data_IF_228695679923
#
_entry.id   IF_228695679923
#
_cell.length_a   1.000
_cell.length_b   1.000
_cell.length_c   1.000
_cell.angle_alpha   90.00
_cell.angle_beta   90.00
_cell.angle_gamma   90.00
#
_symmetry.space_group_name_H-M   'P 1'
#
loop_
_entity.id
_entity.type
_entity.pdbx_description
1 polymer ?
#
# COMPACT_ATOMS: atom_id res chain seq x y z
N UNK A 1 5.00 -15.10 -7.94
CA UNK A 1 4.78 -13.86 -7.82
C UNK A 1 3.74 -13.90 -6.39
N UNK A 2 3.09 -15.06 -5.91
CA UNK A 2 2.09 -15.74 -4.99
C UNK A 2 3.03 -15.21 -3.60
N UNK A 3 4.29 -15.68 -3.17
CA UNK A 3 5.07 -16.06 -2.31
C UNK A 3 5.55 -14.86 -1.61
N UNK A 4 5.41 -13.39 -2.89
CA UNK A 4 5.99 -12.35 -2.71
C UNK A 4 5.12 -11.37 -2.56
N UNK A 5 3.61 -11.69 -3.08
CA UNK A 5 2.48 -10.96 -3.06
C UNK A 5 2.12 -11.24 -0.88
N UNK A 6 2.49 -12.29 -0.60
CA UNK A 6 2.34 -12.85 0.95
C UNK A 6 3.05 -12.17 2.05
N UNK A 7 4.32 -12.16 1.80
CA UNK A 7 5.15 -11.18 2.62
C UNK A 7 5.55 -9.60 2.83
N UNK A 8 4.83 -9.15 1.56
CA UNK A 8 4.74 -7.91 1.65
C UNK A 8 3.78 -7.13 1.23
N UNK A 9 3.09 -5.86 1.92
CA UNK A 9 1.59 -5.09 2.38
C UNK A 9 2.15 -4.55 0.92
N UNK A 10 3.29 -3.35 0.77
CA UNK A 10 2.84 -2.56 -0.23
C UNK A 10 4.45 -3.16 -1.13
N UNK A 11 4.89 -2.44 -1.97
CA UNK A 11 5.96 -2.66 -3.19
C UNK A 11 6.07 -1.05 -4.17
N UNK A 12 6.99 -0.67 -3.74
CA UNK A 12 7.77 0.36 -4.68
C UNK A 12 8.65 -0.31 -6.21
N UNK A 13 8.41 0.43 -6.84
CA UNK A 13 8.73 0.10 -8.34
C UNK A 13 9.57 1.48 -8.65
N UNK A 14 10.79 1.95 -9.44
CA UNK A 14 11.30 2.81 -10.14
C UNK A 14 10.71 2.98 -11.46
N UNK A 15 10.74 4.37 -12.03
CA UNK A 15 9.96 4.46 -13.27
C UNK A 15 9.93 3.62 -14.47
N UNK A 16 11.37 3.24 -14.88
CA UNK A 16 11.24 2.05 -15.78
C UNK A 16 11.30 0.81 -15.31
N UNK A 17 10.77 0.48 -14.49
CA UNK A 17 10.50 -1.06 -14.00
C UNK A 17 8.99 -0.97 -13.74
N UNK A 18 8.27 -0.19 -13.38
CA UNK A 18 7.00 -0.30 -13.19
C UNK A 18 6.04 -0.18 -14.63
N UNK A 19 6.39 -0.08 -15.52
CA UNK A 19 5.97 -0.54 -16.90
C UNK A 19 5.99 -1.59 -17.37
N UNK A 20 7.21 -2.62 -17.25
CA UNK A 20 7.35 -3.84 -17.35
C UNK A 20 6.66 -4.61 -16.08
N UNK A 21 6.24 -4.34 -15.12
CA UNK A 21 5.41 -5.04 -13.89
C UNK A 21 4.43 -5.57 -14.65
N UNK A 22 3.64 -5.30 -15.03
CA UNK A 22 2.49 -5.57 -15.63
C UNK A 22 2.74 -6.70 -16.71
N UNK A 23 3.58 -7.00 -17.57
CA UNK A 23 4.51 -7.65 -18.73
C UNK A 23 4.70 -9.09 -17.75
N UNK A 24 5.69 -8.98 -16.99
CA UNK A 24 6.57 -9.71 -16.16
C UNK A 24 5.65 -10.68 -15.23
N UNK A 25 5.01 -9.70 -14.55
CA UNK A 25 4.14 -10.56 -13.04
C UNK A 25 2.69 -10.83 -13.23
N UNK A 26 2.23 -10.61 -14.99
CA UNK A 26 0.77 -10.32 -14.97
C UNK A 26 -0.14 -9.85 -14.05
N UNK A 27 -1.35 -10.03 -14.37
CA UNK A 27 -2.04 -9.44 -13.52
C UNK A 27 -2.29 -9.47 -12.18
N UNK A 28 -1.83 -10.44 -11.36
CA UNK A 28 -1.19 -11.11 -9.93
C UNK A 28 -1.06 -10.41 -8.87
N UNK A 29 -0.54 -9.27 -9.23
CA UNK A 29 0.01 -8.17 -8.17
C UNK A 29 -1.40 -7.53 -8.40
N UNK A 30 -2.01 -6.52 -9.25
CA UNK A 30 -2.89 -5.74 -9.04
C UNK A 30 -4.46 -6.69 -8.51
N UNK A 31 -4.76 -7.86 -8.99
CA UNK A 31 -5.66 -8.94 -8.53
C UNK A 31 -5.69 -8.49 -7.20
N UNK A 32 -4.04 -9.15 -6.10
CA UNK A 32 -3.80 -8.95 -4.56
C UNK A 32 -4.38 -7.27 -4.14
N UNK A 33 -4.40 -6.28 -4.87
CA UNK A 33 -4.61 -5.12 -4.92
C UNK A 33 -3.12 -4.49 -3.79
N UNK A 34 -2.02 -4.87 -4.96
CA UNK A 34 -0.60 -4.72 -4.48
C UNK A 34 0.50 -4.23 -5.39
N UNK A 35 -0.37 -3.33 -6.21
CA UNK A 35 0.36 -2.53 -7.58
C UNK A 35 1.14 -1.63 -6.78
N UNK A 36 2.58 -1.76 -7.63
CA UNK A 36 3.17 -1.04 -6.72
C UNK A 36 3.33 0.68 -7.12
N UNK A 37 3.55 1.18 -6.09
CA UNK A 37 3.77 2.40 -6.11
C UNK A 37 5.09 2.92 -7.04
N UNK A 38 4.92 4.64 -7.57
CA UNK A 38 6.02 4.62 -8.45
C UNK A 38 6.98 5.93 -7.49
N UNK A 39 8.42 5.07 -7.79
CA UNK A 39 9.55 6.10 -7.37
C UNK A 39 9.84 6.85 -8.32
N UNK A 40 10.59 7.79 -8.11
CA UNK A 40 11.36 9.08 -8.86
C UNK A 40 12.76 8.76 -8.28
N UNK A 41 13.66 8.87 -9.27
CA UNK A 41 15.02 8.95 -8.78
C UNK A 41 15.75 10.08 -8.11
N UNK A 42 14.62 11.12 -8.21
CA UNK A 42 14.66 12.10 -6.84
C UNK A 42 14.55 12.00 -5.71
N UNK A 43 13.50 11.49 -5.16
CA UNK A 43 13.20 11.01 -4.28
C UNK A 43 13.91 10.03 -2.95
N UNK A 44 13.22 10.33 -1.76
CA UNK A 44 13.87 9.85 -0.73
C UNK A 44 13.17 8.53 0.17
N UNK A 45 13.84 7.52 -0.66
CA UNK A 45 12.90 6.03 0.11
C UNK A 45 12.55 5.88 0.98
N UNK A 46 13.55 6.75 2.35
CA UNK A 46 12.99 6.01 3.61
C UNK A 46 11.83 6.85 4.25
N UNK A 47 11.40 8.45 3.48
CA UNK A 47 10.30 9.31 3.73
C UNK A 47 8.84 8.59 2.93
N UNK A 48 8.97 8.11 2.00
CA UNK A 48 8.07 7.24 0.85
C UNK A 48 7.66 5.77 1.55
N UNK A 49 8.84 5.40 2.39
CA UNK A 49 8.38 4.14 3.12
C UNK A 49 7.67 4.34 4.37
N UNK A 50 8.32 5.58 4.82
CA UNK A 50 7.32 5.87 6.33
C UNK A 50 5.80 5.84 5.94
N UNK A 51 5.56 7.32 4.49
CA UNK A 51 4.55 7.61 4.45
C UNK A 51 3.37 6.32 3.59
N UNK A 52 4.20 5.09 3.18
CA UNK A 52 3.21 4.34 2.98
C UNK A 52 3.13 3.15 3.88
N UNK A 53 3.55 3.38 4.96
CA UNK A 53 3.36 2.51 6.16
C UNK A 53 2.54 3.02 6.89
N UNK A 54 2.29 4.44 6.71
CA UNK A 54 1.17 5.25 7.50
C UNK A 54 0.12 5.15 6.92
N UNK A 55 -0.04 5.33 5.83
CA UNK A 55 -0.91 5.13 4.65
C UNK A 55 -1.74 4.26 4.19
N UNK A 56 -3.12 3.50 4.38
CA UNK A 56 -3.87 2.52 4.07
C UNK A 56 -4.85 3.08 2.89
N UNK A 57 -4.87 2.08 2.22
CA UNK A 57 -5.40 2.85 1.02
C UNK A 57 -7.13 2.08 1.34
N UNK A 58 -8.14 3.14 1.21
CA UNK A 58 -9.31 2.83 1.28
C UNK A 58 -9.97 2.22 -0.35
N UNK A 59 -9.80 1.17 -0.74
CA UNK A 59 -10.82 0.71 -2.33
C UNK A 59 -12.19 0.21 -1.88
N UNK A 60 -12.88 1.38 -2.49
CA UNK A 60 -14.11 1.22 -2.44
C UNK A 60 -14.90 0.37 -3.52
N UNK A 61 -15.01 -0.99 -3.30
CA UNK A 61 -15.22 -2.42 -4.38
C UNK A 61 -16.50 -2.48 -4.76
N UNK A 62 -17.56 -1.58 -5.01
CA UNK A 62 -18.90 -1.70 -5.17
C UNK A 62 -19.69 -2.12 -3.92
N UNK A 63 -19.07 -1.54 -2.96
CA UNK A 63 -19.49 -2.05 -1.42
C UNK A 63 -19.87 -0.97 -0.68
N UNK A 64 -21.45 -1.10 -0.01
CA UNK A 64 -22.03 0.37 0.63
C UNK A 64 -20.94 0.17 1.95
N UNK A 65 -20.09 -0.43 2.85
CA UNK A 65 -19.43 -0.47 3.98
C UNK A 65 -18.38 -0.93 3.54
N UNK A 66 -17.24 -0.33 4.20
CA UNK A 66 -15.79 -0.25 4.38
C UNK A 66 -15.63 -0.79 5.97
N UNK A 67 -14.92 -1.64 6.02
CA UNK A 67 -14.52 -2.53 7.59
C UNK A 67 -13.11 -2.01 7.20
N UNK A 68 -12.65 -0.78 8.20
CA UNK A 68 -11.00 -0.59 8.69
C UNK A 68 -10.29 -0.58 9.72
N UNK A 69 -9.24 -0.92 9.98
CA UNK A 69 -8.59 -1.33 10.91
C UNK A 69 -7.99 -0.01 11.44
N UNK A 70 -8.32 0.83 12.63
CA UNK A 70 -7.82 2.28 12.57
C UNK A 70 -6.65 2.28 14.03
N UNK A 71 -6.67 1.10 14.78
CA UNK A 71 -5.60 1.44 15.82
C UNK A 71 -5.33 -0.36 16.20
N UNK A 72 -4.26 0.12 17.51
CA UNK A 72 -4.38 -1.60 18.45
C UNK A 72 -4.79 -1.38 19.82
N UNK A 73 -5.19 -2.13 20.50
CA UNK A 73 -5.80 -2.00 21.52
C UNK A 73 -5.42 -1.02 22.68
N UNK A 74 -4.11 -0.64 22.14
CA UNK A 74 -2.96 -0.16 23.35
C UNK A 74 -2.46 1.14 22.93
N UNK A 75 -2.88 1.67 21.92
CA UNK A 75 -3.08 2.58 21.48
C UNK A 75 -4.39 3.76 21.98
N UNK A 76 -3.90 5.16 22.38
CA UNK A 76 -4.45 6.58 23.12
C UNK A 76 -5.38 7.01 22.37
N UNK A 77 -6.41 7.31 22.79
CA UNK A 77 -7.82 7.86 22.63
C UNK A 77 -7.72 8.95 21.14
N UNK A 78 -6.37 9.85 21.83
CA UNK A 78 -5.69 10.79 20.83
C UNK A 78 -4.79 10.40 19.63
N UNK A 79 -4.34 9.34 20.01
CA UNK A 79 -3.53 8.74 18.48
C UNK A 79 -4.83 8.32 17.29
N UNK A 80 -5.73 7.45 18.25
CA UNK A 80 -7.13 6.76 17.32
C UNK A 80 -8.11 7.97 16.56
N UNK A 81 -8.06 9.11 17.12
CA UNK A 81 -8.48 10.24 16.64
C UNK A 81 -8.12 10.78 15.49
N UNK A 82 -6.10 10.58 15.31
CA UNK A 82 -5.40 11.37 14.28
C UNK A 82 -5.74 10.14 13.28
N UNK A 83 -5.93 9.15 13.79
CA UNK A 83 -6.04 8.02 12.73
C UNK A 83 -7.61 8.23 11.82
N UNK A 84 -8.25 8.90 12.29
CA UNK A 84 -9.72 8.25 12.15
C UNK A 84 -10.10 9.92 11.30
N UNK A 85 -9.13 11.06 11.88
CA UNK A 85 -9.43 12.32 10.76
C UNK A 85 -8.90 12.20 9.30
#
# INVERSE_FOLDING_TARGET
VKKLAKKYAAFLASEAVIKQIPRLLGPGLNKSGKFPSLITHSDRLDQKVNELKSSIKFQLKKVLCLGVAIGNVSMTDKELYINLQ
#
